data_IF_446319352418
#
_entry.id   IF_446319352418
#
_cell.length_a   1.000
_cell.length_b   1.000
_cell.length_c   1.000
_cell.angle_alpha   90.00
_cell.angle_beta   90.00
_cell.angle_gamma   90.00
#
_symmetry.space_group_name_H-M   'P 1'
#
loop_
_entity.id
_entity.type
_entity.pdbx_description
1 polymer ?
#
# COMPACT_ATOMS: atom_id res chain seq x y z
N UNK A 1 -3.68 -4.56 -19.29
CA UNK A 1 -2.81 -4.73 -18.07
C UNK A 1 -3.37 -5.34 -17.38
N UNK A 2 -3.03 -6.68 -17.03
CA UNK A 2 -3.55 -7.90 -16.10
C UNK A 2 -2.71 -8.83 -16.40
N UNK A 3 -1.47 -9.27 -16.57
CA UNK A 3 -0.67 -9.93 -16.41
C UNK A 3 0.27 -10.13 -14.86
N UNK A 4 1.01 -10.84 -13.89
CA UNK A 4 1.27 -10.26 -12.91
C UNK A 4 2.64 -10.07 -13.13
N UNK A 5 2.86 -10.87 -13.76
CA UNK A 5 4.78 -10.79 -14.06
C UNK A 5 4.75 -8.87 -14.91
N UNK A 6 3.80 -8.31 -15.14
CA UNK A 6 3.45 -7.26 -16.43
C UNK A 6 4.95 -5.75 -15.20
N UNK A 7 4.53 -5.75 -14.09
CA UNK A 7 5.25 -4.60 -13.65
C UNK A 7 6.63 -5.23 -13.46
N UNK A 8 6.72 -6.56 -13.21
CA UNK A 8 7.99 -6.80 -12.78
C UNK A 8 8.87 -6.91 -13.68
N UNK A 9 8.47 -7.41 -14.92
CA UNK A 9 9.40 -6.68 -16.72
C UNK A 9 9.65 -5.93 -16.48
N UNK A 10 8.52 -4.77 -16.60
CA UNK A 10 8.47 -3.40 -16.85
C UNK A 10 9.79 -2.18 -15.87
N UNK A 11 9.57 -2.90 -14.86
CA UNK A 11 10.76 -2.70 -13.63
C UNK A 11 12.25 -3.59 -14.43
N UNK A 12 11.99 -4.54 -14.41
CA UNK A 12 13.41 -4.90 -14.82
C UNK A 12 13.98 -4.40 -16.07
N UNK A 13 13.01 -4.03 -17.24
CA UNK A 13 13.40 -3.74 -18.31
C UNK A 13 14.22 -2.20 -18.28
N UNK A 14 13.54 -1.28 -17.81
CA UNK A 14 13.89 0.24 -16.88
C UNK A 14 15.34 0.18 -16.59
N UNK A 15 15.28 -1.03 -15.27
CA UNK A 15 16.48 -0.74 -14.46
C UNK A 15 17.80 -1.28 -15.63
N UNK A 16 17.57 -1.90 -16.29
CA UNK A 16 18.48 -2.26 -17.36
C UNK A 16 18.66 -1.76 -18.01
N UNK A 17 17.99 -0.24 -19.03
CA UNK A 17 18.24 0.39 -19.68
C UNK A 17 18.59 2.11 -18.89
N UNK A 18 18.05 2.11 -17.77
CA UNK A 18 18.50 3.34 -17.36
C UNK A 18 19.65 3.18 -16.55
N UNK A 19 20.35 2.30 -16.40
CA UNK A 19 21.91 1.91 -16.02
C UNK A 19 22.58 2.39 -17.12
N UNK A 20 22.51 1.87 -17.82
CA UNK A 20 23.29 1.86 -19.39
C UNK A 20 23.01 3.70 -19.81
N UNK A 21 21.84 3.71 -19.57
CA UNK A 21 21.57 5.36 -19.93
C UNK A 21 22.29 6.15 -19.12
N UNK A 22 22.08 6.08 -18.51
CA UNK A 22 22.71 7.22 -17.05
C UNK A 22 24.46 7.00 -17.00
N UNK A 23 24.64 5.70 -17.29
CA UNK A 23 26.68 5.68 -17.31
C UNK A 23 26.90 6.32 -18.73
N UNK A 24 26.51 6.11 -19.44
CA UNK A 24 26.90 6.84 -21.08
C UNK A 24 26.17 8.08 -20.96
N UNK A 25 25.76 8.92 -20.11
CA UNK A 25 25.24 10.36 -19.86
C UNK A 25 26.47 11.33 -19.67
N UNK A 26 26.69 12.52 -20.85
CA UNK A 26 27.35 13.49 -20.64
C UNK A 26 27.46 13.80 -19.46
N UNK A 27 28.84 14.25 -18.89
CA UNK A 27 29.05 14.61 -17.66
C UNK A 27 28.59 16.22 -17.52
N UNK A 28 28.65 17.15 -18.58
CA UNK A 28 27.73 18.22 -18.42
C UNK A 28 26.74 18.64 -18.06
N UNK A 29 25.88 17.37 -18.47
CA UNK A 29 24.80 17.80 -17.74
C UNK A 29 23.94 16.52 -16.93
N UNK A 30 24.63 16.05 -16.42
CA UNK A 30 24.86 14.48 -15.88
C UNK A 30 23.98 14.78 -14.65
N UNK A 31 22.94 14.14 -14.40
CA UNK A 31 22.13 14.09 -13.09
C UNK A 31 23.24 14.05 -11.20
N UNK A 32 22.81 15.12 -10.89
CA UNK A 32 23.58 14.69 -9.70
C UNK A 32 22.50 13.60 -8.65
N UNK A 33 21.53 13.01 -8.40
CA UNK A 33 20.40 12.65 -8.14
C UNK A 33 19.40 11.86 -9.16
N UNK A 34 19.46 10.87 -8.80
CA UNK A 34 18.60 10.10 -10.16
C UNK A 34 17.48 8.99 -8.96
N UNK A 35 16.04 9.00 -9.06
CA UNK A 35 16.07 7.70 -8.52
C UNK A 35 14.52 7.45 -8.97
N UNK A 36 14.01 6.95 -9.22
CA UNK A 36 12.65 6.12 -10.53
C UNK A 36 11.58 5.28 -9.27
N UNK A 37 10.37 5.75 -8.88
CA UNK A 37 9.05 5.10 -8.80
C UNK A 37 8.48 4.73 -9.90
N UNK A 38 8.40 3.50 -10.21
CA UNK A 38 7.29 2.75 -11.35
C UNK A 38 7.73 3.62 -12.46
N UNK A 39 6.83 4.66 -13.15
CA UNK A 39 6.99 5.56 -14.06
C UNK A 39 7.30 7.40 -13.70
N UNK A 40 7.27 7.56 -12.26
CA UNK A 40 8.04 8.97 -11.88
C UNK A 40 9.22 8.70 -11.31
N UNK A 41 9.55 9.30 -11.81
CA UNK A 41 10.83 9.96 -11.60
C UNK A 41 11.84 10.92 -10.59
N UNK A 42 12.21 11.13 -10.07
CA UNK A 42 12.80 12.24 -9.46
C UNK A 42 14.21 12.72 -9.57
N UNK A 43 14.89 13.65 -10.49
CA UNK A 43 15.87 14.25 -10.69
C UNK A 43 16.40 15.63 -9.88
N UNK A 44 17.31 14.92 -9.68
CA UNK A 44 18.43 16.78 -9.02
C UNK A 44 19.41 17.44 -9.67
N UNK A 45 19.34 18.38 -10.76
CA UNK A 45 20.10 18.96 -11.29
C UNK A 45 21.44 20.11 -10.46
N UNK A 46 22.70 20.51 -11.11
CA UNK A 46 23.29 21.65 -10.21
C UNK A 46 23.05 22.67 -11.05
N UNK A 47 22.31 22.76 -12.16
CA UNK A 47 21.77 24.00 -12.99
C UNK A 47 20.46 23.67 -14.16
N UNK A 48 19.66 24.37 -13.90
CA UNK A 48 18.51 24.56 -14.71
C UNK A 48 18.31 23.95 -16.04
N UNK A 49 19.49 24.82 -16.56
CA UNK A 49 19.19 24.10 -18.04
C UNK A 49 19.41 23.07 -18.39
N UNK A 50 20.14 22.08 -17.88
CA UNK A 50 20.41 20.51 -17.66
C UNK A 50 19.84 19.91 -17.89
N UNK A 51 18.09 20.07 -17.21
CA UNK A 51 16.59 19.71 -17.29
C UNK A 51 16.45 18.85 -18.80
N UNK A 52 16.45 20.07 -19.54
CA UNK A 52 16.00 20.40 -20.89
C UNK A 52 17.12 19.15 -21.87
N UNK A 53 18.19 19.53 -21.61
CA UNK A 53 19.38 18.64 -22.02
C UNK A 53 19.33 17.11 -22.03
N UNK A 54 19.17 16.65 -20.47
CA UNK A 54 18.89 15.41 -20.28
C UNK A 54 17.97 14.35 -20.60
N UNK A 55 16.70 15.45 -20.56
CA UNK A 55 15.57 14.90 -20.89
C UNK A 55 14.99 14.60 -22.87
N UNK A 56 16.06 15.78 -23.51
CA UNK A 56 16.11 15.88 -24.49
C UNK A 56 17.11 14.01 -25.33
N UNK A 57 18.41 14.19 -24.26
CA UNK A 57 19.06 12.85 -24.29
C UNK A 57 18.27 11.71 -23.83
N UNK A 58 17.50 11.57 -23.01
CA UNK A 58 17.04 10.62 -22.61
C UNK A 58 15.74 10.15 -23.81
N UNK A 59 14.95 11.00 -24.19
CA UNK A 59 14.23 10.51 -25.43
C UNK A 59 14.68 10.38 -26.74
N UNK A 60 16.09 10.24 -26.81
CA UNK A 60 16.78 9.87 -28.29
C UNK A 60 17.12 8.28 -27.91
N UNK A 61 16.64 7.76 -26.62
CA UNK A 61 17.19 6.56 -26.04
C UNK A 61 16.60 5.24 -26.75
N UNK A 62 15.35 5.29 -26.82
CA UNK A 62 14.08 4.53 -26.94
C UNK A 62 13.06 4.86 -27.72
N UNK A 63 12.78 4.09 -29.01
CA UNK A 63 11.63 5.09 -29.38
C UNK A 63 10.28 4.99 -29.46
N UNK A 64 10.00 4.01 -28.12
CA UNK A 64 8.62 3.58 -27.62
C UNK A 64 8.54 4.24 -26.35
N UNK A 65 9.35 5.48 -25.82
CA UNK A 65 9.48 5.88 -24.25
C UNK A 65 10.28 7.23 -24.43
N UNK A 66 8.89 8.14 -24.12
CA UNK A 66 9.37 9.35 -23.81
C UNK A 66 8.82 10.34 -22.37
N UNK A 67 9.93 10.88 -22.13
CA UNK A 67 10.10 11.25 -21.02
C UNK A 67 9.60 12.94 -21.17
N UNK A 68 8.18 13.45 -20.08
CA UNK A 68 8.47 14.89 -19.27
C UNK A 68 8.93 15.36 -18.31
N UNK A 69 8.85 16.20 -18.15
CA UNK A 69 9.41 16.72 -16.64
C UNK A 69 7.97 17.99 -16.17
N UNK A 70 8.53 17.97 -14.91
CA UNK A 70 8.09 19.21 -14.38
C UNK A 70 9.21 19.71 -13.36
N UNK A 71 9.30 21.25 -13.40
CA UNK A 71 10.07 21.74 -12.57
C UNK A 71 9.61 22.37 -11.35
N UNK A 72 10.70 22.71 -10.17
CA UNK A 72 10.45 22.73 -9.09
C UNK A 72 9.73 24.49 -9.11
N UNK A 73 8.48 25.02 -8.99
CA UNK A 73 8.38 26.48 -9.03
C UNK A 73 8.60 27.12 -7.10
N UNK A 74 8.62 28.47 -7.47
CA UNK A 74 8.87 29.01 -5.84
C UNK A 74 9.57 27.80 -4.57
N UNK A 75 10.86 26.95 -5.12
CA UNK A 75 10.85 26.52 -3.98
C UNK A 75 10.08 24.74 -4.11
N UNK A 76 9.36 24.65 -4.23
CA UNK A 76 7.67 23.51 -4.16
C UNK A 76 7.99 22.62 -5.52
N UNK A 77 8.26 21.48 -5.39
CA UNK A 77 7.48 20.55 -6.21
C UNK A 77 7.16 19.04 -5.54
N UNK A 78 5.77 19.09 -6.17
CA UNK A 78 4.88 17.93 -5.70
C UNK A 78 6.08 16.43 -6.73
N UNK A 79 5.82 15.06 -5.81
CA UNK A 79 6.60 13.99 -5.88
C UNK A 79 5.57 12.90 -5.63
N UNK A 80 5.02 12.38 -6.35
CA UNK A 80 4.36 11.26 -5.44
C UNK A 80 3.02 11.65 -4.62
N UNK A 81 3.24 11.38 -3.40
CA UNK A 81 2.38 11.64 -2.11
C UNK A 81 2.44 12.73 -1.53
N UNK A 82 3.88 13.24 -1.56
CA UNK A 82 4.20 14.53 -0.76
C UNK A 82 4.69 15.66 -1.43
N UNK A 83 4.59 17.20 -1.01
CA UNK A 83 5.48 18.08 -1.26
C UNK A 83 6.36 18.01 -0.98
N UNK A 84 7.59 18.62 -1.51
CA UNK A 84 8.99 19.05 -1.37
C UNK A 84 9.30 20.41 -1.44
N UNK A 85 9.46 20.87 -0.09
CA UNK A 85 9.94 22.47 -0.13
C UNK A 85 11.24 22.29 -0.35
N UNK A 86 11.88 23.42 -0.43
CA UNK A 86 13.37 23.93 -0.55
C UNK A 86 13.41 25.04 0.71
N UNK A 87 13.78 24.42 1.93
CA UNK A 87 13.69 25.65 2.73
C UNK A 87 15.06 25.66 3.61
N UNK A 88 15.70 26.75 3.70
CA UNK A 88 16.83 27.21 4.57
C UNK A 88 18.12 25.97 4.24
N UNK A 89 18.24 25.60 3.18
CA UNK A 89 19.19 24.15 2.49
C UNK A 89 18.78 22.91 2.76
N UNK A 90 18.00 22.99 2.97
CA UNK A 90 17.32 21.45 3.90
C UNK A 90 15.83 21.48 2.76
N UNK A 91 15.47 20.19 2.85
CA UNK A 91 14.00 19.42 2.22
C UNK A 91 12.68 19.23 3.19
N UNK A 92 12.15 20.08 3.02
CA UNK A 92 11.33 19.69 3.98
C UNK A 92 9.76 18.64 3.12
N UNK A 93 9.33 18.57 3.67
CA UNK A 93 7.91 17.45 2.99
C UNK A 93 6.77 17.25 3.91
N UNK A 94 5.73 17.64 3.04
CA UNK A 94 4.27 17.47 3.81
C UNK A 94 3.22 17.02 2.67
N UNK A 95 2.11 16.76 2.81
CA UNK A 95 1.39 16.00 1.95
C UNK A 95 0.61 16.53 1.05
N UNK A 96 0.52 15.88 -0.11
CA UNK A 96 0.55 15.98 -1.08
C UNK A 96 -1.09 16.02 -1.84
N UNK A 97 -1.80 17.06 -2.45
CA UNK A 97 -2.89 16.41 -2.72
C UNK A 97 -3.51 16.85 -3.60
N UNK A 98 -4.06 16.20 -5.01
CA UNK A 98 -4.20 17.26 -6.31
C UNK A 98 -5.09 18.13 -6.31
N UNK A 99 -5.39 18.92 -7.01
CA UNK A 99 -6.06 19.58 -7.48
C UNK A 99 -7.77 19.21 -7.16
N UNK A 100 -7.85 18.07 -8.11
CA UNK A 100 -9.15 17.26 -7.86
C UNK A 100 -9.31 16.23 -6.90
N UNK A 101 -8.69 16.23 -5.99
CA UNK A 101 -8.68 15.61 -4.22
C UNK A 101 -9.99 16.66 -4.15
N UNK A 102 -11.45 15.86 -3.83
CA UNK A 102 -12.66 15.76 -2.94
C UNK A 102 -12.74 15.64 -1.58
N UNK A 103 -11.81 15.35 -0.90
CA UNK A 103 -11.76 15.04 0.30
C UNK A 103 -13.18 14.45 0.77
N UNK A 104 -13.94 13.12 -0.13
CA UNK A 104 -14.87 12.26 0.20
C UNK A 104 -14.09 11.21 0.92
N UNK A 105 -14.99 10.73 1.91
CA UNK A 105 -14.02 9.83 2.67
C UNK A 105 -15.02 8.48 3.08
N UNK A 106 -15.35 7.39 3.24
CA UNK A 106 -16.26 6.52 3.83
C UNK A 106 -17.22 7.12 5.01
N UNK A 107 -18.95 7.57 4.63
CA UNK A 107 -19.33 8.40 5.37
C UNK A 107 -19.77 7.92 6.99
N UNK A 108 -19.24 8.31 8.01
CA UNK A 108 -19.71 7.91 9.26
C UNK A 108 -20.90 7.52 9.32
N UNK A 109 -22.09 7.57 9.33
CA UNK A 109 -23.65 7.15 9.17
C UNK A 109 -23.46 5.44 8.24
N UNK A 110 -22.56 5.71 7.05
CA UNK A 110 -22.47 4.26 6.56
C UNK A 110 -22.83 2.93 7.45
N UNK A 111 -22.88 2.10 6.47
CA UNK A 111 -23.28 0.56 7.03
C UNK A 111 -21.84 0.00 7.46
N UNK A 112 -20.72 0.50 7.84
CA UNK A 112 -19.55 0.04 8.13
C UNK A 112 -19.37 -0.19 9.09
N UNK A 113 -18.93 -0.93 9.59
CA UNK A 113 -18.20 -1.56 11.14
C UNK A 113 -17.55 -0.51 11.79
N UNK A 114 -17.29 -0.10 13.29
CA UNK A 114 -16.73 0.69 13.83
C UNK A 114 -15.19 0.60 13.30
N UNK A 115 -14.62 -0.73 13.01
CA UNK A 115 -12.92 -1.09 13.34
C UNK A 115 -12.51 -0.30 12.04
N UNK A 116 -13.26 0.03 11.28
CA UNK A 116 -12.94 0.21 9.72
C UNK A 116 -12.78 1.77 9.78
N UNK A 117 -13.76 2.76 10.44
CA UNK A 117 -13.80 3.97 10.26
C UNK A 117 -12.80 3.89 11.42
N UNK A 118 -12.65 3.65 12.83
CA UNK A 118 -11.45 3.80 12.93
C UNK A 118 -9.88 3.98 12.53
N UNK A 119 -9.75 2.56 11.46
CA UNK A 119 -9.07 2.18 10.52
C UNK A 119 -8.53 3.28 9.87
N UNK A 120 -9.56 3.98 9.24
CA UNK A 120 -9.80 5.04 8.39
C UNK A 120 -8.62 6.12 8.88
N UNK A 121 -9.22 6.75 10.20
CA UNK A 121 -8.77 7.81 10.43
C UNK A 121 -6.79 6.98 10.90
N UNK A 122 -6.81 6.13 11.50
CA UNK A 122 -5.65 5.78 12.02
C UNK A 122 -4.94 5.72 10.74
N UNK A 123 -5.09 5.24 9.66
CA UNK A 123 -4.39 5.06 8.41
C UNK A 123 -3.70 6.30 7.78
N UNK A 124 -5.05 7.70 7.86
CA UNK A 124 -4.38 8.53 7.55
C UNK A 124 -3.25 9.42 8.12
N UNK A 125 -3.62 9.28 9.23
CA UNK A 125 -2.43 10.08 10.63
C UNK A 125 -1.10 9.55 10.37
N UNK A 126 -1.34 8.11 10.02
CA UNK A 126 0.29 7.17 9.94
C UNK A 126 0.56 7.87 8.53
N UNK A 127 -0.23 7.90 8.02
CA UNK A 127 0.15 8.37 6.46
C UNK A 127 1.19 9.79 6.67
N UNK A 128 0.11 10.53 7.42
CA UNK A 128 0.71 12.10 7.36
C UNK A 128 1.96 11.79 8.44
N UNK A 129 2.13 10.94 9.55
CA UNK A 129 2.80 11.25 10.72
C UNK A 129 4.20 10.26 9.30
N UNK A 130 4.08 9.76 8.43
CA UNK A 130 5.49 9.22 7.78
C UNK A 130 5.89 10.19 6.84
N UNK A 131 4.97 11.03 6.14
CA UNK A 131 5.32 11.26 4.90
C UNK A 131 5.56 13.47 5.54
N UNK A 132 5.66 13.87 6.78
CA UNK A 132 5.85 15.32 6.69
C UNK A 132 6.87 15.15 7.82
N UNK A 133 7.84 15.71 7.49
CA UNK A 133 9.20 15.81 8.01
C UNK A 133 9.27 17.05 9.23
N UNK A 134 8.47 17.72 9.59
CA UNK A 134 8.32 19.00 10.34
C UNK A 134 7.43 18.47 11.24
N UNK A 135 7.49 19.10 12.28
CA UNK A 135 5.96 18.88 13.32
C UNK A 135 5.05 19.89 13.16
N UNK A 136 5.05 21.18 12.82
CA UNK A 136 4.45 22.04 12.26
C UNK A 136 3.82 22.14 11.24
N UNK A 137 4.00 21.11 10.52
CA UNK A 137 3.54 21.05 9.28
C UNK A 137 2.70 19.76 9.73
N UNK A 138 3.28 18.60 10.30
CA UNK A 138 2.12 17.96 11.28
C UNK A 138 1.24 18.15 11.17
N UNK A 139 1.52 18.81 12.62
CA UNK A 139 0.03 19.65 13.36
C UNK A 139 -1.09 20.30 12.40
N UNK A 140 -0.52 21.23 11.46
CA UNK A 140 -1.64 21.38 10.50
C UNK A 140 -2.23 20.18 9.41
N UNK A 141 -1.37 19.09 9.28
CA UNK A 141 -2.14 18.34 8.26
C UNK A 141 -2.81 17.44 9.15
N UNK A 142 -2.83 17.43 10.78
CA UNK A 142 -3.84 17.09 11.58
C UNK A 142 -4.63 17.51 11.94
N UNK A 143 -4.63 19.03 11.94
CA UNK A 143 -6.10 20.15 11.53
C UNK A 143 -7.18 19.86 10.31
N UNK A 144 -6.36 19.73 9.00
CA UNK A 144 -6.92 19.39 7.80
C UNK A 144 -7.44 18.19 8.07
N UNK A 145 -7.15 17.22 8.31
CA UNK A 145 -7.62 15.59 8.04
C UNK A 145 -8.72 15.87 9.28
N UNK A 146 -8.52 16.27 10.33
CA UNK A 146 -10.14 16.46 11.80
C UNK A 146 -10.62 17.66 10.65
N UNK A 147 -10.94 18.45 10.23
CA UNK A 147 -12.13 19.00 9.49
C UNK A 147 -12.20 18.55 8.27
N UNK A 148 -11.98 17.69 7.27
CA UNK A 148 -12.28 15.97 6.40
C UNK A 148 -13.20 15.22 7.02
N UNK A 149 -12.74 14.65 8.10
CA UNK A 149 -13.57 14.29 8.86
C UNK A 149 -15.21 14.28 9.11
N UNK A 150 -14.90 15.21 10.00
CA UNK A 150 -16.24 16.21 10.24
C UNK A 150 -16.73 16.46 9.04
N UNK A 151 -16.52 17.28 8.10
CA UNK A 151 -16.96 17.07 6.42
C UNK A 151 -18.01 15.51 6.23
N UNK A 152 -16.91 14.85 6.77
CA UNK A 152 -17.46 13.49 6.18
C UNK A 152 -18.54 12.73 7.20
N UNK A 153 -19.22 13.27 8.16
CA UNK A 153 -20.27 13.53 9.35
C UNK A 153 -19.48 12.72 10.10
N UNK A 154 -18.24 12.39 10.51
CA UNK A 154 -17.45 11.98 11.97
C UNK A 154 -17.74 12.81 13.37
N UNK A 155 -18.58 12.45 14.24
CA UNK A 155 -18.16 13.43 15.70
C UNK A 155 -17.16 13.48 15.66
N UNK A 156 -16.76 15.09 16.43
CA UNK A 156 -15.47 15.70 16.41
C UNK A 156 -14.93 14.86 17.73
N UNK A 157 -15.57 14.42 18.68
CA UNK A 157 -15.05 13.72 19.79
C UNK A 157 -14.49 12.15 19.41
N UNK A 158 -15.10 11.73 18.31
CA UNK A 158 -14.36 10.49 17.89
C UNK A 158 -13.07 10.52 17.33
N UNK A 159 -13.07 11.62 16.31
CA UNK A 159 -11.95 12.37 15.83
C UNK A 159 -10.53 12.68 16.85
N UNK A 160 -11.49 12.99 17.91
CA UNK A 160 -10.27 13.53 18.89
C UNK A 160 -9.06 12.59 19.36
N UNK A 161 -10.83 11.47 19.76
CA UNK A 161 -10.08 10.12 20.81
C UNK A 161 -9.08 9.53 19.77
N UNK A 162 -9.22 9.96 18.19
CA UNK A 162 -8.49 8.50 17.15
C UNK A 162 -7.02 9.40 17.67
N UNK A 163 -7.09 10.35 17.27
CA UNK A 163 -6.13 11.52 17.22
C UNK A 163 -4.75 11.69 18.99
N UNK A 164 -5.58 11.67 19.84
CA UNK A 164 -5.02 11.33 21.19
C UNK A 164 -4.31 9.84 21.61
N UNK A 165 -5.38 8.98 20.96
CA UNK A 165 -4.80 7.64 20.96
C UNK A 165 -3.02 7.82 19.95
N UNK A 166 -3.24 7.93 18.73
CA UNK A 166 -2.39 7.89 17.56
C UNK A 166 -1.09 8.89 18.10
N UNK A 167 -1.37 9.68 18.50
CA UNK A 167 -0.31 10.31 19.34
C UNK A 167 0.47 10.22 20.29
N UNK A 168 -0.59 9.03 21.83
CA UNK A 168 0.10 8.69 22.51
C UNK A 168 0.88 7.05 22.26
N UNK A 169 0.53 6.71 21.09
CA UNK A 169 1.54 5.74 20.43
C UNK A 169 2.33 5.92 19.77
N UNK A 170 2.75 6.81 19.64
CA UNK A 170 3.57 7.50 18.84
C UNK A 170 4.75 7.93 19.69
N UNK A 171 4.41 9.37 20.85
CA UNK A 171 5.00 9.42 21.22
C UNK A 171 5.16 8.83 22.56
N UNK A 172 4.94 8.30 22.89
CA UNK A 172 5.12 7.73 24.25
C UNK A 172 6.76 7.35 24.50
N UNK A 173 7.27 7.27 25.47
CA UNK A 173 8.16 7.24 25.75
C UNK A 173 8.94 5.58 25.36
N UNK A 174 9.75 5.13 24.63
CA UNK A 174 10.08 3.91 24.60
C UNK A 174 10.30 3.17 26.00
N UNK A 175 9.65 2.39 26.20
CA UNK A 175 9.48 1.62 27.07
C UNK A 175 11.00 0.58 27.21
N UNK A 176 11.87 0.53 27.40
CA UNK A 176 12.83 -0.31 27.34
C UNK A 176 12.89 -1.58 28.01
N UNK A 177 11.38 -2.06 28.51
CA UNK A 177 11.24 -3.10 28.77
C UNK A 177 11.78 -4.43 27.44
N UNK A 178 12.88 -4.13 27.53
CA UNK A 178 13.42 -5.83 26.65
C UNK A 178 12.56 -6.75 26.96
N UNK A 179 11.49 -6.58 25.88
CA UNK A 179 10.61 -8.14 25.86
C UNK A 179 11.28 -9.14 25.29
N UNK A 180 12.00 -9.79 26.06
CA UNK A 180 12.13 -11.11 24.88
C UNK A 180 11.25 -11.76 24.63
N UNK A 181 11.70 -11.88 23.33
CA UNK A 181 9.91 -12.65 22.43
C UNK A 181 9.80 -14.09 23.05
N UNK A 182 8.91 -14.05 23.99
CA UNK A 182 8.34 -15.16 24.35
C UNK A 182 8.21 -16.33 23.21
N UNK A 183 8.71 -17.00 23.19
CA UNK A 183 8.09 -18.16 22.33
C UNK A 183 6.80 -18.49 22.06
N UNK A 184 5.93 -18.73 21.03
CA UNK A 184 4.57 -18.88 21.16
C UNK A 184 4.41 -20.12 20.97
N UNK A 185 3.63 -20.64 21.66
CA UNK A 185 3.13 -22.27 21.71
C UNK A 185 1.97 -22.12 21.53
N UNK A 186 1.46 -22.75 20.43
CA UNK A 186 0.08 -23.16 19.62
C UNK A 186 -0.82 -24.09 20.82
N UNK A 187 -2.00 -24.57 20.62
CA UNK A 187 -2.33 -25.31 21.30
C UNK A 187 -3.57 -25.48 20.34
N UNK A 188 -4.13 -26.98 19.77
CA UNK A 188 -4.83 -26.72 18.61
C UNK A 188 -5.81 -28.18 19.13
N UNK A 189 -7.04 -27.79 19.60
CA UNK A 189 -8.49 -28.05 20.01
C UNK A 189 -9.60 -28.11 19.15
N UNK A 190 -10.16 -29.22 19.49
CA UNK A 190 -11.62 -28.73 18.67
C UNK A 190 -12.77 -27.99 19.16
N UNK A 191 -13.18 -27.48 18.80
CA UNK A 191 -14.30 -26.55 18.67
C UNK A 191 -15.79 -27.01 19.26
N UNK A 192 -16.05 -26.81 20.93
CA UNK A 192 -17.04 -27.45 21.44
C UNK A 192 -18.40 -26.74 21.50
N UNK A 193 -18.54 -25.31 20.90
CA UNK A 193 -19.59 -24.70 20.94
C UNK A 193 -18.94 -23.59 21.79
N UNK A 194 -20.10 -23.36 22.94
CA UNK A 194 -19.67 -22.05 23.98
C UNK A 194 -18.83 -22.46 25.21
N UNK A 195 -18.65 -23.93 25.22
CA UNK A 195 -18.04 -24.08 26.60
C UNK A 195 -16.09 -24.01 26.01
N UNK A 196 -15.89 -23.76 24.78
CA UNK A 196 -14.45 -23.96 24.34
C UNK A 196 -14.01 -22.45 24.99
N UNK A 197 -14.53 -21.50 24.68
CA UNK A 197 -14.27 -20.52 25.18
C UNK A 197 -13.75 -20.13 26.90
N UNK A 198 -14.90 -20.97 27.33
CA UNK A 198 -14.26 -20.89 29.08
C UNK A 198 -12.88 -21.60 29.02
N UNK A 199 -13.02 -22.53 28.67
CA UNK A 199 -11.62 -24.01 28.15
C UNK A 199 -10.44 -22.80 27.88
N UNK A 200 -11.02 -22.23 27.00
CA UNK A 200 -9.32 -20.90 26.34
C UNK A 200 -9.05 -20.23 27.64
N UNK A 201 -9.90 -20.02 28.12
CA UNK A 201 -10.15 -18.71 29.57
C UNK A 201 -9.12 -19.48 30.26
N UNK A 202 -9.56 -20.59 31.12
CA UNK A 202 -8.95 -21.36 32.00
C UNK A 202 -7.68 -21.99 31.69
N UNK A 203 -7.28 -22.51 30.54
CA UNK A 203 -5.95 -23.05 29.70
C UNK A 203 -5.33 -21.67 29.98
N UNK A 204 -5.73 -20.96 29.23
CA UNK A 204 -4.97 -19.68 29.11
C UNK A 204 -3.91 -19.20 30.37
N UNK A 205 -4.72 -19.07 31.56
CA UNK A 205 -4.77 -18.57 33.13
C UNK A 205 -4.02 -19.21 33.38
N UNK A 206 -3.87 -20.73 33.25
CA UNK A 206 -3.40 -21.70 34.10
C UNK A 206 -1.81 -21.80 33.43
N UNK A 207 -1.64 -21.90 32.09
CA UNK A 207 -0.40 -21.93 31.33
C UNK A 207 0.11 -20.51 31.64
N UNK A 208 -0.01 -19.29 31.60
CA UNK A 208 0.90 -18.28 31.85
C UNK A 208 1.30 -17.95 33.63
N UNK A 209 0.36 -19.09 34.25
CA UNK A 209 1.22 -18.75 35.80
C UNK A 209 2.33 -19.86 35.84
N UNK A 210 2.43 -20.93 34.91
CA UNK A 210 3.32 -21.91 34.65
C UNK A 210 4.42 -21.98 33.41
N UNK A 211 4.42 -21.14 32.83
CA UNK A 211 4.90 -21.03 31.72
C UNK A 211 5.36 -19.22 31.32
N UNK A 212 5.86 -18.89 32.06
CA UNK A 212 6.17 -17.45 32.55
C UNK A 212 7.31 -17.36 30.47
N UNK A 213 7.59 -18.11 30.37
CA UNK A 213 8.46 -17.47 28.78
C UNK A 213 7.75 -17.72 27.73
N UNK A 214 6.55 -18.52 28.10
CA UNK A 214 6.09 -18.75 26.31
C UNK A 214 4.75 -17.83 26.67
N UNK A 215 4.40 -17.72 25.24
CA UNK A 215 2.81 -17.23 25.13
C UNK A 215 1.84 -18.05 24.75
N UNK A 216 1.39 -18.96 25.20
CA UNK A 216 -0.05 -19.61 24.90
C UNK A 216 -1.23 -19.05 24.18
N UNK A 217 -1.17 -19.95 23.10
CA UNK A 217 -2.55 -19.65 22.27
C UNK A 217 -3.25 -20.75 21.88
N UNK A 218 -4.39 -20.48 22.81
CA UNK A 218 -5.28 -21.44 22.37
C UNK A 218 -6.75 -21.21 21.23
N UNK A 219 -6.14 -21.89 20.18
CA UNK A 219 -6.74 -22.08 18.74
C UNK A 219 -7.78 -23.10 18.30
N UNK A 220 -8.74 -23.04 18.24
CA UNK A 220 -9.85 -23.90 17.80
C UNK A 220 -10.07 -24.34 16.09
N UNK A 221 -10.14 -25.24 15.87
CA UNK A 221 -10.76 -25.95 14.60
C UNK A 221 -11.99 -26.64 15.01
N UNK A 222 -12.97 -26.07 13.56
CA UNK A 222 -14.38 -26.86 13.14
C UNK A 222 -14.23 -27.81 12.97
N UNK A 223 -14.37 -29.15 12.99
CA UNK A 223 -14.53 -30.35 12.42
C UNK A 223 -15.11 -30.46 11.00
N UNK A 224 -15.91 -29.29 10.65
CA UNK A 224 -17.10 -29.20 9.52
C UNK A 224 -17.02 -27.36 9.13
N UNK A 225 -16.73 -27.39 7.85
CA UNK A 225 -17.29 -26.01 7.87
C UNK A 225 -18.57 -25.62 7.20
N UNK A 226 -19.09 -24.40 6.50
CA UNK A 226 -19.87 -24.05 5.63
C UNK A 226 -19.95 -24.58 3.93
N UNK A 227 -18.92 -24.74 3.67
CA UNK A 227 -18.89 -25.28 2.45
C UNK A 227 -19.22 -26.56 2.83
N UNK A 228 -18.83 -27.63 3.77
CA UNK A 228 -19.13 -28.71 3.86
C UNK A 228 -20.54 -29.30 3.67
N UNK A 229 -21.76 -28.37 4.24
CA UNK A 229 -23.42 -28.30 4.03
C UNK A 229 -23.60 -28.51 3.07
N UNK A 230 -22.77 -27.09 1.82
CA UNK A 230 -23.31 -27.24 0.64
C UNK A 230 -22.64 -27.64 -0.72
N UNK A 231 -23.52 -28.96 -0.91
CA UNK A 231 -23.46 -29.25 -2.22
C UNK A 231 -23.85 -28.14 -3.26
N UNK A 232 -22.61 -27.96 -4.27
CA UNK A 232 -23.24 -27.58 -5.52
C UNK A 232 -24.13 -28.55 -6.33
N UNK A 233 -25.15 -28.65 -6.69
CA UNK A 233 -25.68 -29.41 -7.64
C UNK A 233 -25.69 -29.40 -9.24
N UNK A 234 -25.04 -27.99 -9.42
CA UNK A 234 -24.80 -28.19 -11.63
C UNK A 234 -22.96 -27.57 -11.11
N UNK A 235 -22.79 -28.78 -11.71
CA UNK A 235 -20.95 -28.26 -12.13
C UNK A 235 -21.37 -26.94 -13.22
N UNK A 236 -20.29 -25.77 -13.04
CA UNK A 236 -20.81 -24.34 -13.63
C UNK A 236 -19.87 -24.90 -15.14
N UNK A 237 -20.11 -25.29 -16.45
CA UNK A 237 -19.67 -24.80 -17.56
C UNK A 237 -18.10 -24.29 -17.80
N UNK A 238 -17.52 -24.60 -18.22
CA UNK A 238 -15.55 -24.29 -17.98
C UNK A 238 -16.04 -22.65 -18.51
N UNK A 239 -16.79 -22.77 -19.74
CA UNK A 239 -16.90 -21.34 -20.48
C UNK A 239 -17.65 -20.38 -19.85
N UNK A 240 -18.57 -20.54 -18.53
CA UNK A 240 -19.03 -19.85 -17.84
C UNK A 240 -18.40 -19.50 -16.24
N UNK A 241 -17.36 -20.11 -15.96
CA UNK A 241 -16.57 -20.14 -15.30
C UNK A 241 -15.75 -18.78 -15.19
N UNK A 242 -15.87 -18.38 -13.69
CA UNK A 242 -15.25 -16.88 -13.80
C UNK A 242 -13.66 -17.36 -12.68
N UNK A 243 -12.70 -15.97 -12.36
CA UNK A 243 -11.51 -16.42 -11.72
C UNK A 243 -10.48 -17.22 -12.14
N UNK A 244 -10.68 -17.69 -13.08
CA UNK A 244 -9.48 -18.56 -13.94
C UNK A 244 -8.17 -18.36 -14.17
N UNK A 245 -7.48 -19.65 -14.33
CA UNK A 245 -5.73 -18.98 -14.88
C UNK A 245 -6.51 -19.75 -16.34
N UNK A 246 -5.60 -19.21 -17.58
CA UNK A 246 -6.23 -19.92 -18.66
C UNK A 246 -4.51 -19.76 -19.84
N UNK A 247 -4.46 -20.63 -20.21
CA UNK A 247 -4.03 -20.83 -21.89
C UNK A 247 -4.41 -20.87 -22.91
N UNK A 248 -4.21 -19.48 -23.84
CA UNK A 248 -4.02 -19.27 -24.74
C UNK A 248 -2.65 -19.94 -25.97
N UNK A 249 -3.26 -21.20 -27.05
CA UNK A 249 -2.05 -20.97 -27.65
C UNK A 249 -2.29 -20.61 -29.09
N UNK A 250 -1.44 -20.10 -29.93
CA UNK A 250 -1.49 -19.57 -31.46
C UNK A 250 -1.47 -21.17 -32.57
N UNK A 251 -2.94 -20.77 -33.12
CA UNK A 251 -2.80 -22.20 -33.70
C UNK A 251 -1.80 -22.18 -35.36
N UNK A 252 -1.30 -20.76 -35.41
CA UNK A 252 -0.11 -20.52 -36.56
C UNK A 252 1.29 -21.12 -36.03
N UNK A 253 1.68 -20.42 -34.71
CA UNK A 253 3.12 -20.67 -34.50
C UNK A 253 3.15 -21.30 -32.91
N UNK A 254 2.55 -21.86 -32.71
CA UNK A 254 2.42 -22.43 -31.35
C UNK A 254 2.52 -21.77 -30.10
N UNK A 255 2.94 -20.05 -30.35
CA UNK A 255 2.81 -19.53 -28.89
C UNK A 255 2.08 -19.79 -28.09
N UNK A 256 2.28 -19.63 -27.27
CA UNK A 256 1.39 -19.30 -26.04
C UNK A 256 0.94 -18.34 -24.69
N UNK A 257 0.15 -17.87 -24.54
CA UNK A 257 0.06 -16.84 -23.41
C UNK A 257 -1.06 -16.97 -22.47
N UNK A 258 -0.63 -16.89 -21.07
CA UNK A 258 -1.05 -17.34 -20.22
C UNK A 258 -1.56 -16.23 -19.38
N UNK A 259 -3.18 -16.30 -19.18
CA UNK A 259 -3.84 -14.68 -18.40
C UNK A 259 -4.52 -15.61 -17.29
N UNK A 260 -4.81 -14.52 -16.90
CA UNK A 260 -6.32 -14.34 -15.47
C UNK A 260 -7.13 -13.87 -15.96
N UNK A 261 -8.30 -14.32 -15.49
CA UNK A 261 -9.61 -13.44 -15.78
C UNK A 261 -10.54 -13.68 -14.43
N UNK A 262 -11.27 -12.44 -14.17
CA UNK A 262 -12.17 -12.34 -12.97
C UNK A 262 -13.39 -12.91 -13.36
N UNK A 263 -13.75 -12.06 -15.17
CA UNK A 263 -15.28 -12.28 -15.48
C UNK A 263 -15.61 -13.68 -16.08
N UNK A 264 -16.21 -14.21 -16.96
CA UNK A 264 -16.67 -15.66 -17.62
C UNK A 264 -15.70 -15.85 -18.39
N UNK A 265 -15.20 -17.04 -18.49
CA UNK A 265 -14.35 -17.62 -19.81
C UNK A 265 -14.83 -17.37 -20.69
N UNK A 266 -16.14 -17.54 -21.21
CA UNK A 266 -17.09 -17.00 -22.39
C UNK A 266 -16.49 -15.20 -22.98
N UNK A 267 -16.89 -14.08 -22.46
CA UNK A 267 -16.42 -12.84 -22.30
C UNK A 267 -14.89 -12.89 -22.69
N UNK A 268 -13.82 -13.53 -21.64
CA UNK A 268 -12.64 -13.46 -22.04
C UNK A 268 -12.32 -13.84 -23.13
N UNK A 269 -12.68 -15.12 -23.86
CA UNK A 269 -12.63 -15.57 -25.04
C UNK A 269 -13.05 -14.66 -26.30
N UNK A 270 -14.42 -13.71 -26.09
CA UNK A 270 -14.66 -13.00 -27.05
C UNK A 270 -14.22 -11.90 -27.52
N UNK A 271 -12.95 -11.83 -26.30
CA UNK A 271 -12.11 -9.78 -26.45
C UNK A 271 -10.42 -10.66 -26.88
N UNK A 272 -10.19 -11.42 -27.16
CA UNK A 272 -9.57 -12.17 -28.09
C UNK A 272 -8.96 -12.64 -29.17
#
# INVERSE_FOLDING_TARGET
MGSPLGPTLAIAFLCYHENKWLNDCPLSFKPVYYRRYVDDIFVLFNQPNHVSEFVNYMNKKHKNISFSFEIEKSGQLPFLDINIFRENGLFVTSVYRKETFSGVYANFTSFLPLDYKFGLVYTLLYRCFSLVSDLSKFHNEVEILKKLFIKNGYPSKFVDKCIFKFMNKKFAPISTVLTVPKKELNIILPYLGKNSLILKTNLTKTFSKNLRFCKVRVIFKTASTLKSYFRFKNVVPEVLRSCQIYKFTCGRCNASYIGKTFRHMKVRISEH
#
